data_IF_718488698800
#
_entry.id   IF_718488698800
#
_cell.length_a   1.000
_cell.length_b   1.000
_cell.length_c   1.000
_cell.angle_alpha   90.00
_cell.angle_beta   90.00
_cell.angle_gamma   90.00
#
_symmetry.space_group_name_H-M   'P 1'
#
loop_
_entity.id
_entity.type
_entity.pdbx_description
1 polymer ?
#
# COMPACT_ATOMS: atom_id res chain seq x y z
N UNK A 1 -5.87 14.89 -11.41
CA UNK A 1 -5.62 14.55 -10.37
C UNK A 1 -4.42 14.21 -10.06
N UNK A 2 -3.97 12.78 -9.85
CA UNK A 2 -2.75 12.53 -9.64
C UNK A 2 -1.60 12.90 -10.79
N UNK A 3 -1.62 12.90 -11.72
CA UNK A 3 -0.78 13.82 -12.98
C UNK A 3 -0.51 15.36 -12.48
N UNK A 4 -1.38 15.88 -12.20
CA UNK A 4 -1.00 17.29 -11.66
C UNK A 4 -0.12 17.32 -10.33
N UNK A 5 -0.08 16.05 -9.08
CA UNK A 5 0.76 16.27 -8.01
C UNK A 5 1.86 15.49 -8.30
N UNK A 6 1.81 14.21 -9.24
CA UNK A 6 3.18 13.09 -9.89
C UNK A 6 3.21 12.63 -10.81
N UNK A 7 4.17 12.88 -10.73
CA UNK A 7 5.18 12.42 -12.03
C UNK A 7 5.88 11.03 -11.56
N UNK A 8 5.61 9.80 -12.62
CA UNK A 8 5.96 8.82 -12.87
C UNK A 8 7.29 8.65 -13.22
N UNK A 9 8.65 8.00 -12.42
CA UNK A 9 9.91 8.01 -12.99
C UNK A 9 10.46 6.56 -13.87
N UNK A 10 11.19 6.57 -14.14
CA UNK A 10 12.01 5.28 -14.88
C UNK A 10 11.59 3.67 -14.16
N UNK A 11 10.76 3.01 -14.54
CA UNK A 11 10.20 1.95 -14.01
C UNK A 11 11.59 0.98 -14.19
N UNK A 12 11.91 0.04 -13.49
CA UNK A 12 12.63 -1.40 -12.96
C UNK A 12 11.93 -2.34 -12.97
N UNK A 13 12.19 -3.35 -13.96
CA UNK A 13 11.48 -4.49 -14.48
C UNK A 13 12.45 -5.61 -14.18
N UNK A 14 11.86 -6.82 -13.05
CA UNK A 14 12.75 -7.68 -13.09
C UNK A 14 12.08 -8.99 -12.79
N UNK A 15 12.01 -10.17 -13.39
CA UNK A 15 11.37 -11.41 -13.33
C UNK A 15 10.01 -11.30 -13.27
N UNK A 16 9.29 -10.49 -13.77
CA UNK A 16 7.44 -10.15 -13.92
C UNK A 16 7.26 -8.88 -13.12
N UNK A 17 7.76 -8.71 -12.12
CA UNK A 17 7.72 -7.41 -11.10
C UNK A 17 8.24 -6.27 -11.44
N UNK A 18 7.61 -5.28 -11.86
CA UNK A 18 7.42 -4.32 -12.43
C UNK A 18 7.69 -3.07 -10.95
N UNK A 19 8.40 -2.55 -10.91
CA UNK A 19 8.43 -1.16 -9.47
C UNK A 19 8.71 0.16 -10.46
N UNK A 20 7.13 1.36 -10.47
CA UNK A 20 7.69 2.37 -11.09
C UNK A 20 7.65 3.36 -10.33
N UNK A 21 9.33 4.26 -9.59
CA UNK A 21 8.87 5.14 -8.38
C UNK A 21 8.08 6.00 -8.87
N UNK A 22 7.08 6.97 -7.87
CA UNK A 22 7.02 8.60 -8.04
C UNK A 22 7.51 9.42 -7.35
N UNK A 23 6.91 10.98 -7.92
CA UNK A 23 8.20 11.97 -7.54
C UNK A 23 6.79 13.36 -7.49
N UNK A 24 7.10 13.80 -6.33
CA UNK A 24 6.36 14.88 -6.28
C UNK A 24 6.18 16.13 -7.50
N UNK A 25 5.11 16.57 -7.93
CA UNK A 25 5.23 18.14 -8.65
C UNK A 25 4.85 19.50 -7.91
N UNK A 26 4.79 19.30 -6.63
CA UNK A 26 4.76 20.01 -5.99
C UNK A 26 4.98 19.81 -4.41
N UNK A 27 5.75 20.75 -4.01
CA UNK A 27 6.30 20.74 -2.52
C UNK A 27 4.96 20.57 -1.53
N UNK A 28 5.00 19.61 -0.79
CA UNK A 28 4.30 19.13 0.36
C UNK A 28 4.00 20.46 1.14
N UNK A 29 3.12 20.56 1.79
CA UNK A 29 2.62 21.69 2.73
C UNK A 29 2.40 21.48 4.30
N UNK A 30 1.80 20.28 3.98
CA UNK A 30 1.41 19.53 5.71
C UNK A 30 2.82 18.80 5.98
N UNK A 31 3.01 19.36 7.58
CA UNK A 31 4.48 18.47 8.16
C UNK A 31 3.39 17.38 9.07
N UNK A 32 4.26 16.51 8.88
CA UNK A 32 4.81 15.34 9.95
C UNK A 32 5.21 14.25 9.79
N UNK A 33 5.46 13.56 10.99
CA UNK A 33 6.44 12.89 11.05
C UNK A 33 5.95 10.60 10.81
N UNK A 34 7.05 10.09 10.40
CA UNK A 34 6.31 8.41 10.75
C UNK A 34 6.19 8.17 11.60
N UNK A 35 5.64 6.80 12.15
CA UNK A 35 5.93 5.85 13.05
C UNK A 35 7.02 5.50 13.74
N UNK A 36 7.95 5.68 12.57
CA UNK A 36 9.26 5.60 12.81
C UNK A 36 10.02 6.32 13.14
N UNK A 37 10.00 7.45 12.80
CA UNK A 37 10.36 8.67 13.65
C UNK A 37 10.05 9.04 15.10
N UNK A 38 8.75 8.81 15.14
CA UNK A 38 8.16 9.39 16.60
C UNK A 38 8.61 8.09 17.51
N UNK A 39 8.76 6.82 17.41
CA UNK A 39 8.63 5.74 18.39
C UNK A 39 9.64 6.30 19.85
N UNK A 40 11.01 6.77 18.81
CA UNK A 40 12.11 6.46 19.56
C UNK A 40 11.94 7.98 20.57
N UNK A 41 10.82 9.30 19.84
CA UNK A 41 10.38 10.06 21.11
C UNK A 41 9.43 10.23 21.71
N UNK A 42 9.09 8.38 21.77
CA UNK A 42 8.38 8.35 23.37
C UNK A 42 6.64 8.06 22.72
N UNK A 43 6.13 8.29 21.43
CA UNK A 43 5.19 7.72 20.98
C UNK A 43 4.84 6.26 21.58
N UNK A 44 3.78 6.00 21.78
CA UNK A 44 3.20 4.53 22.21
C UNK A 44 2.23 4.20 21.18
N UNK A 45 1.93 2.60 21.30
CA UNK A 45 0.57 2.32 20.82
C UNK A 45 0.39 1.25 21.60
N UNK A 46 -0.33 1.05 22.67
CA UNK A 46 -1.00 0.54 23.50
C UNK A 46 -2.21 -0.44 23.38
N UNK A 47 -2.86 -1.18 24.15
CA UNK A 47 -4.44 -2.04 24.22
C UNK A 47 -5.27 -0.80 24.69
N UNK A 48 -6.31 -0.85 24.26
CA UNK A 48 -7.16 0.58 25.13
C UNK A 48 -7.66 -0.08 26.10
N UNK A 49 -7.54 -1.37 26.61
CA UNK A 49 -7.70 -1.64 28.28
C UNK A 49 -7.09 -3.05 28.16
N UNK A 50 -6.76 -3.51 29.78
CA UNK A 50 -6.11 -4.58 30.04
C UNK A 50 -6.84 -6.00 29.49
N UNK A 51 -8.05 -5.64 29.42
CA UNK A 51 -8.88 -7.17 28.53
C UNK A 51 -8.39 -6.83 27.11
N UNK A 52 -8.70 -5.99 26.34
CA UNK A 52 -7.51 -5.60 25.10
C UNK A 52 -9.21 -5.56 24.19
N UNK A 53 -9.01 -4.82 23.41
CA UNK A 53 -10.50 -4.62 22.01
C UNK A 53 -9.62 -4.80 21.07
N UNK A 54 -10.48 -5.63 20.60
CA UNK A 54 -9.89 -6.49 19.09
C UNK A 54 -9.65 -5.47 17.59
N UNK A 55 -10.40 -4.84 17.73
CA UNK A 55 -10.61 -3.70 16.63
C UNK A 55 -10.15 -2.26 16.80
N UNK A 56 -9.57 -1.97 17.94
CA UNK A 56 -8.72 -0.65 18.04
C UNK A 56 -7.61 -0.63 19.12
N UNK A 57 -6.90 0.09 19.14
CA UNK A 57 -5.44 0.85 19.53
C UNK A 57 -5.50 1.72 20.27
N UNK A 58 -4.94 2.25 21.01
CA UNK A 58 -4.52 4.12 21.20
C UNK A 58 -3.46 3.66 21.36
N UNK A 59 -3.18 5.34 20.26
CA UNK A 59 -1.52 5.60 19.95
C UNK A 59 -1.85 6.79 21.34
N UNK A 60 -0.92 7.22 21.61
CA UNK A 60 -0.09 8.18 22.70
C UNK A 60 0.65 9.03 21.83
N UNK A 61 0.81 10.44 21.07
CA UNK A 61 1.70 11.04 20.39
C UNK A 61 2.14 12.11 21.60
N UNK A 62 3.41 11.82 22.40
CA UNK A 62 3.65 12.88 23.67
C UNK A 62 4.77 13.92 22.14
N UNK A 63 4.75 13.84 21.68
CA UNK A 63 5.83 15.23 20.58
C UNK A 63 4.82 15.84 20.06
N UNK A 64 5.73 16.96 19.71
CA UNK A 64 5.17 18.74 18.99
C UNK A 64 4.88 18.25 17.44
N UNK A 65 5.25 16.92 17.12
CA UNK A 65 4.69 16.92 15.08
C UNK A 65 3.49 16.08 15.47
N UNK A 66 2.64 16.05 14.04
CA UNK A 66 1.84 15.14 13.97
C UNK A 66 2.59 13.99 13.50
N UNK A 67 1.86 12.63 13.42
CA UNK A 67 2.21 11.40 13.43
C UNK A 67 1.61 10.79 12.10
N UNK A 68 2.19 10.40 11.18
CA UNK A 68 1.42 9.39 9.92
C UNK A 68 1.49 8.01 11.00
N UNK A 69 0.62 7.50 10.68
CA UNK A 69 0.37 5.89 10.66
C UNK A 69 -0.21 5.42 9.59
N UNK A 70 0.38 4.87 8.94
CA UNK A 70 0.24 4.27 7.40
C UNK A 70 -0.72 2.65 6.85
N UNK A 71 -1.64 2.92 6.70
CA UNK A 71 -2.24 1.49 5.86
C UNK A 71 -1.79 0.17 5.73
N UNK A 72 -1.83 -0.58 6.72
CA UNK A 72 -0.84 -1.90 6.46
C UNK A 72 0.16 -2.42 7.16
N UNK A 73 1.06 -0.96 7.37
CA UNK A 73 1.65 -1.18 8.89
C UNK A 73 1.11 -2.03 9.99
N UNK A 74 1.99 -3.22 9.88
CA UNK A 74 2.52 -4.74 10.96
C UNK A 74 2.71 -3.71 12.73
N UNK A 75 1.79 -3.95 13.49
CA UNK A 75 2.44 -3.41 14.93
C UNK A 75 2.65 -5.10 15.50
N UNK A 76 4.05 -5.00 16.06
CA UNK A 76 4.27 -6.61 16.50
C UNK A 76 4.33 -6.44 18.06
N UNK A 77 3.50 -7.16 18.64
CA UNK A 77 3.69 -7.30 20.20
C UNK A 77 2.34 -7.44 21.27
N UNK A 78 2.44 -6.88 22.26
CA UNK A 78 1.40 -6.76 23.27
C UNK A 78 0.26 -8.38 22.98
N UNK A 79 -0.64 -7.97 22.93
CA UNK A 79 -1.55 -9.99 23.42
C UNK A 79 -1.50 -10.09 21.78
N UNK A 80 -1.52 -9.65 20.76
CA UNK A 80 -1.39 -9.85 19.44
C UNK A 80 -0.82 -9.31 18.19
N UNK A 81 -0.38 -9.26 17.31
CA UNK A 81 0.11 -8.87 16.77
C UNK A 81 -0.81 -8.03 15.97
N UNK A 82 -0.89 -6.99 15.14
CA UNK A 82 -2.30 -6.08 14.81
C UNK A 82 -1.67 -4.88 13.35
N UNK A 83 -2.36 -5.25 12.24
CA UNK A 83 -2.23 -4.40 10.95
C UNK A 83 -3.32 -3.32 11.02
N UNK A 84 -2.54 -1.87 10.94
CA UNK A 84 -3.58 -0.98 10.44
C UNK A 84 -4.63 -0.73 9.59
N UNK A 85 -6.02 -1.12 9.85
CA UNK A 85 -6.99 -0.87 8.93
C UNK A 85 -6.68 0.43 8.09
N UNK A 86 -6.61 1.50 8.57
CA UNK A 86 -6.46 2.56 7.24
C UNK A 86 -5.47 3.89 8.20
N UNK A 87 -4.90 4.41 6.82
CA UNK A 87 -4.40 5.38 7.40
C UNK A 87 -4.65 6.68 8.15
N UNK A 88 -3.38 6.97 9.04
CA UNK A 88 -4.48 7.79 10.60
C UNK A 88 -2.75 9.03 10.74
N UNK A 89 -3.41 10.11 10.77
CA UNK A 89 -2.79 11.17 11.09
C UNK A 89 -2.91 11.73 12.03
N UNK A 90 -2.31 11.21 13.61
CA UNK A 90 -2.07 10.97 14.80
C UNK A 90 -1.97 12.45 15.13
N UNK A 91 -2.76 13.72 15.47
CA UNK A 91 -2.62 14.90 16.40
C UNK A 91 -1.20 15.15 17.20
N UNK A 92 0.06 16.11 17.42
CA UNK A 92 0.92 16.42 18.49
C UNK A 92 0.06 16.24 19.54
N UNK A 93 0.93 15.77 20.67
CA UNK A 93 0.34 16.11 22.27
C UNK A 93 -0.85 15.40 22.36
N UNK A 94 -1.37 14.46 22.06
CA UNK A 94 -2.60 13.75 21.70
C UNK A 94 -2.80 11.94 22.58
N UNK A 95 -3.84 11.91 22.44
CA UNK A 95 -4.07 10.23 22.83
C UNK A 95 -5.17 9.72 21.70
N UNK A 96 -5.17 9.00 20.56
CA UNK A 96 -6.15 8.42 19.75
C UNK A 96 -5.89 7.53 19.36
N UNK A 97 -7.40 6.51 19.56
CA UNK A 97 -7.93 5.32 18.96
C UNK A 97 -7.59 5.07 17.83
N UNK A 98 -7.03 4.14 17.00
CA UNK A 98 -6.57 3.69 15.73
C UNK A 98 -7.33 2.60 15.62
N UNK A 99 -7.92 2.16 14.16
CA UNK A 99 -8.82 0.93 13.86
C UNK A 99 -7.56 0.05 13.15
N UNK A 100 -7.55 -1.35 14.15
CA UNK A 100 -6.70 -2.00 13.86
C UNK A 100 -7.46 -3.90 13.64
N UNK A 101 -6.85 -4.44 12.95
CA UNK A 101 -6.86 -6.10 12.77
C UNK A 101 -5.74 -6.86 13.12
N UNK A 102 -6.63 -8.13 13.90
CA UNK A 102 -5.24 -9.10 13.84
C UNK A 102 -4.99 -9.75 12.96
N UNK A 103 -3.32 -9.91 12.94
CA UNK A 103 -2.78 -10.97 12.00
C UNK A 103 -1.65 -12.13 12.58
N UNK A 104 -2.77 -12.55 13.67
CA UNK A 104 -1.72 -13.25 14.63
C UNK A 104 -3.20 -13.60 14.99
N UNK A 105 -3.86 -15.24 14.58
CA UNK A 105 -4.98 -15.77 15.07
C UNK A 105 -4.82 -16.45 16.54
N UNK A 106 -3.94 -17.36 16.56
CA UNK A 106 -3.42 -18.35 17.61
C UNK A 106 -3.10 -17.92 18.55
N UNK A 107 -2.60 -16.36 18.94
CA UNK A 107 -2.71 -16.21 20.29
C UNK A 107 -2.95 -15.10 20.94
N UNK A 108 -3.36 -15.28 22.17
CA UNK A 108 -4.25 -14.22 23.03
C UNK A 108 -2.96 -13.93 24.26
N UNK A 109 -1.95 -13.92 24.38
CA UNK A 109 -1.14 -13.88 25.52
C UNK A 109 -0.24 -12.82 25.10
N UNK A 110 0.24 -12.04 26.29
CA UNK A 110 1.08 -10.57 25.97
C UNK A 110 2.63 -11.11 25.97
N UNK A 111 3.39 -10.75 25.10
CA UNK A 111 4.93 -10.32 24.91
C UNK A 111 5.46 -9.34 25.30
N UNK A 112 4.85 -8.21 25.14
CA UNK A 112 5.38 -7.01 25.49
C UNK A 112 4.15 -5.92 26.20
N UNK A 113 4.95 -4.81 26.82
CA UNK A 113 3.49 -2.82 27.38
C UNK A 113 3.22 -3.21 26.04
N UNK A 114 4.25 -2.49 25.32
CA UNK A 114 3.40 -2.06 23.88
C UNK A 114 4.09 -2.38 23.04
N UNK A 115 3.15 -2.12 21.85
CA UNK A 115 3.53 -2.78 20.45
C UNK A 115 5.03 -1.85 19.57
N UNK A 116 5.80 -2.78 19.05
CA UNK A 116 6.62 -2.34 18.19
C UNK A 116 6.54 -2.14 17.00
N UNK A 117 7.11 -1.78 15.67
CA UNK A 117 6.68 -1.51 14.21
C UNK A 117 7.19 -2.87 13.79
N UNK A 118 6.73 -3.28 12.76
CA UNK A 118 7.45 -4.39 12.26
C UNK A 118 8.37 -3.42 10.75
N UNK A 119 9.84 -4.68 10.20
CA UNK A 119 9.98 -4.55 9.18
C UNK A 119 9.05 -4.23 7.92
N UNK A 120 8.05 -4.81 8.24
CA UNK A 120 7.30 -5.07 6.20
C UNK A 120 5.95 -4.23 7.12
N UNK A 121 5.05 -4.05 6.30
CA UNK A 121 3.83 -4.01 5.80
C UNK A 121 3.46 -4.91 5.54
N UNK A 122 1.53 -5.28 5.73
CA UNK A 122 0.85 -6.30 5.01
C UNK A 122 1.13 -6.02 3.69
N UNK A 123 0.92 -7.34 2.98
CA UNK A 123 1.54 -7.26 1.29
C UNK A 123 -0.08 -6.96 0.66
N UNK A 124 0.22 -6.54 -0.50
CA UNK A 124 -0.45 -5.82 -1.37
C UNK A 124 -1.59 -6.15 -1.63
N UNK A 125 -2.15 -7.94 -1.78
CA UNK A 125 -3.38 -8.66 -1.72
C UNK A 125 -4.22 -8.52 -0.25
N UNK A 126 -3.14 -8.29 0.90
CA UNK A 126 -4.35 -8.25 2.19
C UNK A 126 -4.86 -6.67 1.99
N UNK A 127 -3.64 -5.94 1.56
CA UNK A 127 -4.68 -4.32 1.81
C UNK A 127 -5.41 -4.43 0.94
N UNK A 128 -5.45 -4.99 -0.49
CA UNK A 128 -6.44 -4.95 -1.17
C UNK A 128 -7.77 -5.75 -0.64
N UNK A 129 -7.86 -6.57 -0.47
CA UNK A 129 -8.94 -7.46 0.17
C UNK A 129 -10.03 -6.28 1.54
N UNK A 130 -8.88 -5.44 2.31
CA UNK A 130 -9.32 -4.49 2.78
C UNK A 130 -10.16 -3.35 2.71
N UNK A 131 -9.11 -2.87 1.56
CA UNK A 131 -9.40 -1.81 0.66
C UNK A 131 -11.09 -1.97 -0.06
N UNK A 132 -11.04 -3.37 -0.85
CA UNK A 132 -12.68 -3.29 -1.37
C UNK A 132 -13.72 -3.47 -0.16
N UNK A 133 -13.50 -4.12 1.36
CA UNK A 133 -14.40 -4.17 2.35
C UNK A 133 -14.76 -2.91 2.58
N UNK A 134 -13.74 -2.04 2.78
CA UNK A 134 -14.49 -0.78 3.48
C UNK A 134 -14.63 0.10 2.36
N UNK A 135 -14.68 -0.06 0.76
CA UNK A 135 -15.12 1.06 -0.24
C UNK A 135 -16.95 0.70 -0.01
N UNK A 136 -16.99 -0.92 0.05
CA UNK A 136 -18.19 -1.53 0.41
C UNK A 136 -18.92 -0.91 1.10
N UNK A 137 -18.44 -0.89 2.34
CA UNK A 137 -18.82 0.00 3.91
C UNK A 137 -18.54 1.69 4.16
N UNK A 138 -18.85 2.53 3.26
CA UNK A 138 -17.83 3.52 3.32
C UNK A 138 -17.65 4.25 4.74
N UNK A 139 -18.79 3.91 5.33
CA UNK A 139 -18.46 4.37 7.35
C UNK A 139 -17.76 3.47 7.93
N UNK A 140 -17.48 2.23 7.63
CA UNK A 140 -16.88 1.28 8.31
C UNK A 140 -15.46 1.99 8.48
N UNK A 141 -14.51 1.79 9.56
CA UNK A 141 -13.34 1.41 9.79
C UNK A 141 -12.18 0.34 10.44
N UNK A 142 -13.08 -0.58 10.40
CA UNK A 142 -12.87 -2.02 10.42
C UNK A 142 -13.34 -2.73 9.05
N UNK A 143 -12.45 -3.84 9.19
CA UNK A 143 -12.86 -5.28 8.59
C UNK A 143 -13.16 -6.51 9.00
N UNK A 144 -14.05 -7.18 8.68
CA UNK A 144 -14.63 -8.37 9.49
C UNK A 144 -13.41 -9.22 10.08
N UNK A 145 -12.63 -9.46 11.28
CA UNK A 145 -11.63 -10.38 11.43
C UNK A 145 -11.16 -11.48 10.47
N UNK A 146 -12.10 -12.52 10.49
CA UNK A 146 -12.49 -13.65 10.26
C UNK A 146 -11.85 -12.98 8.59
N UNK A 147 -12.04 -12.61 7.96
CA UNK A 147 -11.32 -11.90 6.56
C UNK A 147 -10.23 -11.61 6.13
N UNK A 148 -9.65 -11.41 7.64
CA UNK A 148 -8.23 -10.96 7.59
C UNK A 148 -7.42 -12.41 7.78
N UNK A 149 -7.78 -13.20 8.77
CA UNK A 149 -7.19 -14.36 8.91
C UNK A 149 -7.53 -15.25 7.93
N UNK A 150 -8.59 -15.15 7.46
CA UNK A 150 -8.83 -15.87 5.92
C UNK A 150 -7.12 -16.21 5.16
N UNK A 151 -7.36 -14.36 4.83
CA UNK A 151 -6.12 -14.47 4.13
C UNK A 151 -4.61 -14.46 4.54
N UNK A 152 -4.56 -14.05 5.88
CA UNK A 152 -3.24 -14.87 6.54
C UNK A 152 -2.65 -16.03 6.38
N UNK A 153 -3.77 -16.99 6.35
CA UNK A 153 -4.02 -18.57 6.31
C UNK A 153 -3.81 -18.81 4.74
N UNK A 154 -4.34 -18.69 3.77
CA UNK A 154 -3.93 -18.31 2.29
C UNK A 154 -2.56 -18.27 2.01
N UNK A 155 -2.33 -17.15 2.63
CA UNK A 155 -0.91 -16.95 2.37
C UNK A 155 -0.09 -17.62 2.81
N UNK A 156 0.05 -18.19 4.14
CA UNK A 156 0.83 -19.17 4.68
C UNK A 156 0.74 -20.63 4.28
N UNK A 157 -0.53 -20.97 3.07
CA UNK A 157 -0.40 -22.26 2.65
C UNK A 157 0.28 -22.02 1.60
N UNK A 158 -0.08 -20.96 0.57
CA UNK A 158 0.27 -20.54 -0.95
C UNK A 158 2.23 -20.79 -0.95
N UNK A 159 2.81 -20.10 0.41
CA UNK A 159 3.84 -19.94 0.77
C UNK A 159 4.20 -21.38 1.51
N UNK A 160 3.59 -22.37 1.31
CA UNK A 160 3.96 -23.28 2.67
C UNK A 160 5.04 -22.95 3.55
N UNK A 161 4.25 -22.54 4.12
CA UNK A 161 4.72 -21.59 5.70
C UNK A 161 4.12 -21.87 7.16
N UNK A 162 4.49 -22.80 7.96
CA UNK A 162 3.93 -23.51 9.10
C UNK A 162 4.60 -22.17 10.05
N UNK A 163 3.04 -21.37 10.83
CA UNK A 163 3.34 -20.57 11.95
C UNK A 163 2.41 -21.05 13.10
N UNK A 164 2.79 -21.22 14.00
CA UNK A 164 2.54 -22.05 15.56
C UNK A 164 1.15 -21.23 16.30
N UNK A 165 1.05 -19.65 15.71
CA UNK A 165 0.27 -18.67 15.88
C UNK A 165 -0.62 -18.29 14.60
N UNK A 166 -0.29 -19.26 13.95
CA UNK A 166 -1.05 -18.06 12.72
C UNK A 166 -0.59 -16.69 12.21
N UNK A 167 0.60 -16.46 12.78
CA UNK A 167 1.35 -15.05 12.60
C UNK A 167 1.37 -14.81 10.93
N UNK A 168 0.96 -13.48 10.56
CA UNK A 168 1.49 -12.82 9.46
C UNK A 168 3.13 -13.17 9.50
N UNK A 169 3.64 -12.58 9.97
CA UNK A 169 5.17 -11.99 10.40
C UNK A 169 5.97 -13.69 10.83
N UNK A 170 5.34 -14.58 10.51
CA UNK A 170 6.19 -15.96 10.32
C UNK A 170 6.19 -16.37 9.00
N UNK A 171 4.96 -15.79 8.03
CA UNK A 171 5.34 -15.86 6.75
C UNK A 171 6.86 -14.97 5.99
N UNK A 172 6.77 -13.73 6.42
CA UNK A 172 7.90 -12.81 6.31
C UNK A 172 9.31 -13.05 6.85
N UNK A 173 9.17 -14.08 7.79
CA UNK A 173 10.54 -14.74 8.79
C UNK A 173 11.11 -15.36 7.63
N UNK A 174 9.79 -16.41 7.31
CA UNK A 174 10.44 -17.92 6.35
C UNK A 174 10.88 -17.46 5.00
N UNK A 175 10.19 -16.38 4.35
CA UNK A 175 10.80 -15.81 3.20
C UNK A 175 11.88 -14.71 3.33
N UNK A 176 12.44 -14.49 4.26
CA UNK A 176 13.39 -13.47 4.81
C UNK A 176 14.50 -13.58 3.29
N UNK A 177 15.01 -14.24 3.24
CA UNK A 177 16.33 -14.43 2.36
C UNK A 177 15.58 -13.84 0.52
N UNK A 178 14.71 -14.26 0.37
CA UNK A 178 14.02 -14.40 -1.17
C UNK A 178 13.65 -12.98 -1.37
N UNK A 179 13.14 -12.02 0.03
CA UNK A 179 12.90 -10.90 0.07
C UNK A 179 13.55 -10.13 -0.42
N UNK A 180 14.90 -9.88 0.56
CA UNK A 180 16.36 -9.49 0.51
C UNK A 180 16.80 -9.61 -0.51
N UNK A 181 17.16 -10.72 -1.28
CA UNK A 181 17.80 -10.79 -2.63
C UNK A 181 17.11 -9.84 -3.84
N UNK A 182 15.66 -10.08 -3.68
CA UNK A 182 14.84 -9.05 -4.74
C UNK A 182 14.94 -7.01 -4.34
N UNK A 183 15.13 -6.64 -3.04
CA UNK A 183 15.31 -5.73 -2.41
C UNK A 183 16.32 -5.00 -3.00
N UNK A 184 17.40 -5.34 -3.34
CA UNK A 184 18.31 -5.10 -4.05
C UNK A 184 18.68 -4.55 -5.32
N UNK A 185 17.14 -5.10 -6.14
CA UNK A 185 17.16 -4.66 -7.56
C UNK A 185 16.22 -3.27 -7.69
N UNK A 186 15.42 -2.82 -6.52
CA UNK A 186 14.29 -2.36 -6.34
C UNK A 186 14.68 -1.15 -4.74
N UNK A 187 15.85 -0.53 -5.48
CA UNK A 187 16.26 0.54 -4.27
C UNK A 187 15.35 1.90 -4.73
N UNK A 188 15.04 2.79 -3.26
CA UNK A 188 14.60 3.89 -3.52
C UNK A 188 15.05 4.62 -4.48
N UNK A 189 14.29 5.47 -4.42
CA UNK A 189 15.45 6.75 -5.52
C UNK A 189 15.08 7.74 -4.50
N UNK A 190 16.17 8.90 -5.11
CA UNK A 190 16.25 10.51 -4.06
C UNK A 190 15.11 10.99 -4.43
N UNK A 191 14.18 11.74 -3.65
CA UNK A 191 13.43 12.30 -3.86
C UNK A 191 11.64 11.64 -4.15
N UNK A 192 11.99 10.26 -3.89
CA UNK A 192 10.76 9.52 -4.51
C UNK A 192 9.70 9.59 -2.93
N UNK A 193 8.38 9.53 -3.62
CA UNK A 193 7.18 9.64 -2.50
C UNK A 193 6.32 8.68 -2.24
N UNK A 194 6.37 7.53 -3.89
CA UNK A 194 5.39 6.75 -3.86
C UNK A 194 6.38 5.82 -4.97
N UNK A 195 5.19 4.66 -5.28
CA UNK A 195 5.83 3.91 -5.89
C UNK A 195 4.34 2.63 -6.71
N UNK A 196 4.21 2.50 -7.78
CA UNK A 196 3.32 1.97 -8.69
C UNK A 196 3.87 0.42 -8.75
N UNK A 197 3.60 -0.76 -7.74
CA UNK A 197 3.98 -1.74 -8.34
C UNK A 197 2.59 -2.98 -9.32
N UNK A 198 3.58 -3.57 -9.95
CA UNK A 198 2.60 -4.34 -11.38
C UNK A 198 3.31 -6.01 -11.19
N UNK A 199 2.49 -6.71 -10.86
CA UNK A 199 2.62 -8.29 -10.93
C UNK A 199 1.54 -8.56 -12.32
N UNK A 200 1.45 -8.82 -13.02
CA UNK A 200 0.82 -8.92 -13.62
C UNK A 200 0.08 -8.44 -14.43
N UNK A 201 -1.86 -8.67 -13.72
CA UNK A 201 -2.32 -7.65 -13.73
C UNK A 201 -3.09 -7.05 -12.62
N UNK A 202 -1.93 -7.63 -11.51
CA UNK A 202 -2.28 -7.13 -10.04
C UNK A 202 -1.12 -6.15 -10.09
N UNK A 203 -2.18 -4.96 -9.62
CA UNK A 203 -1.34 -3.85 -9.96
C UNK A 203 -2.00 -2.79 -8.06
N UNK A 204 -0.69 -1.80 -7.77
CA UNK A 204 -0.84 -1.55 -6.56
C UNK A 204 -0.26 -0.04 -6.31
N UNK A 205 -0.67 0.95 -6.22
CA UNK A 205 0.07 2.36 -5.98
C UNK A 205 -0.26 2.69 -4.27
N UNK A 206 1.06 2.81 -4.24
CA UNK A 206 1.16 3.67 -2.58
C UNK A 206 1.59 5.04 -2.96
N UNK A 207 1.68 6.29 -1.57
CA UNK A 207 1.75 7.39 -1.78
C UNK A 207 1.60 7.89 -1.02
N UNK A 208 2.92 9.41 -0.49
CA UNK A 208 2.53 10.00 0.66
C UNK A 208 2.93 11.53 0.17
N UNK A 209 2.86 12.72 0.89
CA UNK A 209 3.06 13.81 0.27
C UNK A 209 4.43 14.46 0.58
N UNK A 210 5.05 13.76 1.30
CA UNK A 210 6.65 14.04 1.50
C UNK A 210 7.20 12.80 1.52
N UNK A 211 8.59 12.95 0.81
CA UNK A 211 9.86 12.05 0.05
C UNK A 211 10.37 11.34 1.25
N UNK A 212 10.52 12.06 2.25
CA UNK A 212 11.56 12.00 3.43
C UNK A 212 10.13 10.70 4.51
N UNK A 213 8.96 11.14 4.45
CA UNK A 213 8.37 10.19 5.15
C UNK A 213 8.16 8.28 4.22
N UNK A 214 8.03 8.79 2.72
CA UNK A 214 8.40 7.71 2.10
C UNK A 214 9.14 7.02 2.15
N UNK A 215 10.74 7.84 2.36
CA UNK A 215 12.12 6.85 2.96
C UNK A 215 11.75 6.11 3.92
N UNK A 216 11.02 6.31 4.96
CA UNK A 216 10.62 5.49 6.08
C UNK A 216 10.09 4.06 5.60
N UNK A 217 9.04 4.61 4.97
CA UNK A 217 7.78 3.55 4.96
C UNK A 217 8.36 2.46 3.07
N UNK A 218 8.86 2.72 2.68
CA UNK A 218 8.89 1.86 1.38
C UNK A 218 10.06 0.86 1.51
N UNK A 219 10.71 0.71 2.73
CA UNK A 219 11.39 -0.32 2.83
C UNK A 219 10.76 -1.63 3.08
N UNK A 220 9.04 -1.13 4.42
CA UNK A 220 8.10 -1.79 4.83
C UNK A 220 7.30 -2.30 3.63
N UNK A 221 6.72 -1.03 2.62
CA UNK A 221 5.81 -1.58 1.48
C UNK A 221 6.20 -2.69 0.37
N UNK A 222 7.83 -2.18 -0.03
CA UNK A 222 8.71 -2.80 -0.46
C UNK A 222 8.58 -4.53 -0.04
N UNK A 223 9.00 -4.67 1.02
CA UNK A 223 9.10 -6.02 1.61
C UNK A 223 7.52 -6.90 1.89
N UNK A 224 6.49 -5.85 1.86
CA UNK A 224 5.12 -6.36 1.34
C UNK A 224 5.32 -6.81 -0.28
N UNK A 225 5.62 -5.64 -0.81
CA UNK A 225 5.00 -6.55 -2.26
C UNK A 225 5.92 -7.26 -3.04
N UNK A 226 7.23 -7.31 -2.42
CA UNK A 226 8.35 -8.30 -2.63
C UNK A 226 7.50 -10.07 -2.36
N UNK A 227 7.09 -10.26 -0.83
CA UNK A 227 6.31 -11.06 -0.61
C UNK A 227 5.26 -11.46 -1.84
N UNK A 228 4.45 -10.80 -1.75
CA UNK A 228 3.40 -11.41 -3.40
C UNK A 228 4.12 -11.44 -4.47
N UNK A 229 5.32 -11.16 -4.82
CA UNK A 229 5.87 -11.26 -6.00
C UNK A 229 6.73 -12.56 -6.20
N UNK A 230 7.25 -13.12 -4.96
CA UNK A 230 7.70 -14.24 -4.81
C UNK A 230 6.71 -15.39 -4.86
N UNK A 231 5.33 -15.23 -5.17
CA UNK A 231 4.23 -16.43 -5.54
C UNK A 231 4.03 -16.39 -7.02
N UNK A 232 4.24 -15.30 -7.76
CA UNK A 232 4.75 -14.89 -9.08
C UNK A 232 5.36 -14.95 -9.98
N UNK A 233 6.77 -15.67 -9.58
CA UNK A 233 8.02 -14.70 -10.05
C UNK A 233 8.01 -15.57 -11.56
N UNK A 234 8.49 -14.67 -12.58
CA UNK A 234 8.94 -15.31 -13.80
C UNK A 234 7.70 -15.33 -14.74
N UNK A 235 6.63 -14.78 -14.14
CA UNK A 235 5.55 -14.30 -15.15
C UNK A 235 5.23 -13.23 -16.19
N UNK A 236 4.45 -13.13 -16.84
CA UNK A 236 4.19 -12.22 -17.77
C UNK A 236 4.22 -10.74 -16.92
N UNK A 237 5.33 -9.83 -17.95
CA UNK A 237 4.88 -8.60 -16.83
C UNK A 237 4.12 -7.54 -17.24
N UNK A 238 4.18 -6.81 -16.58
CA UNK A 238 2.98 -5.76 -16.17
C UNK A 238 3.07 -4.93 -17.48
N UNK A 239 2.03 -4.38 -18.52
CA UNK A 239 2.20 -4.01 -19.72
C UNK A 239 2.10 -2.53 -19.27
N UNK A 240 3.06 -1.29 -20.40
CA UNK A 240 2.44 -0.07 -19.60
C UNK A 240 1.30 0.50 -20.32
N UNK A 241 0.12 0.19 -20.83
CA UNK A 241 -1.26 -0.17 -20.89
C UNK A 241 -1.91 -0.34 -19.91
N UNK A 242 -1.49 -1.45 -19.53
CA UNK A 242 -2.19 -1.49 -18.44
C UNK A 242 -2.11 -0.81 -17.03
N UNK A 243 -0.41 -0.38 -16.71
CA UNK A 243 -0.59 0.72 -15.81
C UNK A 243 -1.18 1.90 -15.82
N UNK A 244 -1.41 2.37 -17.33
CA UNK A 244 -1.57 3.73 -17.42
C UNK A 244 -3.21 3.49 -17.21
N UNK A 245 -3.64 2.42 -17.52
CA UNK A 245 -5.41 2.05 -17.45
C UNK A 245 -5.60 2.32 -15.98
N UNK A 246 -4.52 1.81 -15.19
CA UNK A 246 -4.89 1.96 -13.70
C UNK A 246 -4.62 3.43 -13.07
N UNK A 247 -3.89 3.81 -13.67
CA UNK A 247 -3.53 5.34 -13.72
C UNK A 247 -4.92 5.89 -13.86
N UNK A 248 -5.27 5.90 -15.25
CA UNK A 248 -6.69 6.58 -15.16
C UNK A 248 -8.23 6.40 -14.45
N UNK A 249 -7.94 4.62 -14.07
CA UNK A 249 -9.02 4.49 -13.46
C UNK A 249 -9.07 4.72 -11.52
N UNK A 250 -7.79 5.11 -11.58
CA UNK A 250 -7.42 6.27 -9.67
C UNK A 250 -8.47 7.42 -10.21
N UNK A 251 -8.07 8.11 -11.14
CA UNK A 251 -8.39 9.53 -11.66
C UNK A 251 -10.15 9.61 -11.75
N UNK A 252 -10.80 8.46 -12.52
CA UNK A 252 -12.21 8.15 -12.32
C UNK A 252 -12.80 7.47 -11.36
N UNK A 253 -12.20 7.18 -10.40
CA UNK A 253 -12.76 6.05 -9.40
C UNK A 253 -14.29 7.21 -8.17
N UNK A 254 -14.88 6.54 -8.22
CA UNK A 254 -15.55 7.84 -7.27
C UNK A 254 -15.11 7.82 -6.10
N UNK A 255 -15.47 8.63 -4.87
CA UNK A 255 -14.64 9.30 -3.66
C UNK A 255 -16.03 9.57 -2.69
N UNK A 256 -15.82 8.40 -1.89
CA UNK A 256 -16.34 8.82 -0.35
C UNK A 256 -15.51 9.60 0.55
N UNK A 257 -16.03 10.27 1.59
CA UNK A 257 -15.46 11.21 2.13
C UNK A 257 -16.01 11.06 3.49
N UNK A 258 -14.97 10.94 4.36
CA UNK A 258 -15.70 10.70 6.16
C UNK A 258 -14.71 11.83 7.28
N UNK A 259 -15.16 11.74 8.01
CA UNK A 259 -14.10 12.21 8.89
C UNK A 259 -13.21 10.80 9.64
N UNK A 260 -11.59 11.67 9.51
CA UNK A 260 -10.55 10.14 9.73
C UNK A 260 -10.68 9.70 11.63
N UNK A 261 -10.23 8.85 11.64
CA UNK A 261 -9.80 8.49 13.32
C UNK A 261 -9.05 9.50 14.00
N UNK A 262 -8.10 10.23 13.33
CA UNK A 262 -7.33 11.29 13.59
C UNK A 262 -7.77 12.93 13.02
N UNK A 263 -6.36 13.08 12.64
CA UNK A 263 -7.15 14.57 11.63
C UNK A 263 -7.30 14.06 10.67
N UNK A 264 -7.55 15.85 9.70
CA UNK A 264 -8.17 15.29 8.03
C UNK A 264 -9.10 14.33 7.84
N UNK A 265 -9.73 14.32 6.58
CA UNK A 265 -10.39 12.90 5.90
C UNK A 265 -9.71 12.32 5.24
N UNK A 266 -11.18 10.68 5.91
CA UNK A 266 -10.56 9.43 5.09
C UNK A 266 -11.33 9.64 3.69
N UNK A 267 -10.56 9.30 2.58
CA UNK A 267 -11.08 9.49 1.48
C UNK A 267 -10.94 7.57 0.91
N UNK A 268 -12.46 6.68 0.48
CA UNK A 268 -12.57 5.91 0.17
C UNK A 268 -12.68 5.91 -1.62
N UNK A 269 -11.95 4.93 -2.14
CA UNK A 269 -11.73 4.95 -4.00
C UNK A 269 -12.85 3.68 -3.84
N UNK A 270 -13.52 4.16 -5.01
CA UNK A 270 -14.19 2.94 -6.07
C UNK A 270 -14.49 3.30 -6.98
N UNK A 271 -14.13 2.71 -7.68
CA UNK A 271 -13.93 2.35 -9.31
C UNK A 271 -14.71 0.99 -9.74
N UNK A 272 -14.50 0.58 -11.04
CA UNK A 272 -14.69 -0.60 -11.95
C UNK A 272 -13.66 -1.68 -11.86
N UNK A 273 -12.65 -0.89 -11.60
CA UNK A 273 -11.53 -1.40 -11.88
C UNK A 273 -10.21 -0.75 -11.11
N UNK A 274 -10.32 -0.27 -9.42
CA UNK A 274 -9.89 -0.01 -8.77
C UNK A 274 -10.32 0.31 -7.26
N UNK A 275 -9.95 0.00 -6.44
CA UNK A 275 -10.38 0.47 -4.81
C UNK A 275 -9.30 0.70 -4.61
N UNK A 276 -9.50 1.99 -3.27
CA UNK A 276 -8.52 2.41 -2.37
C UNK A 276 -8.77 3.24 -1.65
N UNK A 277 -7.71 3.56 -0.60
CA UNK A 277 -8.45 4.75 0.39
C UNK A 277 -6.90 6.27 0.02
N UNK A 278 -7.34 6.99 0.94
CA UNK A 278 -6.39 8.23 1.23
C UNK A 278 -7.20 8.93 2.43
N UNK A 279 -6.06 9.85 2.54
CA UNK A 279 -6.41 11.12 3.79
C UNK A 279 -6.11 12.32 3.02
N UNK A 280 -6.92 13.13 3.42
CA UNK A 280 -6.73 14.29 2.61
C UNK A 280 -6.76 15.30 4.58
N UNK A 281 -5.89 16.70 3.98
CA UNK A 281 -5.79 17.46 5.33
C UNK A 281 -5.75 18.90 4.41
N UNK A 282 -7.39 19.83 5.12
CA UNK A 282 -7.07 20.99 4.06
C UNK A 282 -6.77 21.34 2.96
N UNK A 283 -7.40 20.16 2.23
CA UNK A 283 -7.25 20.12 0.70
C UNK A 283 -6.09 19.42 -0.03
N UNK A 284 -4.89 19.13 1.08
CA UNK A 284 -4.33 18.46 0.62
C UNK A 284 -4.31 16.88 0.71
N UNK A 285 -4.00 16.10 -0.35
CA UNK A 285 -3.73 14.94 -0.42
C UNK A 285 -2.45 13.90 0.33
N UNK A 286 -2.51 13.81 1.74
CA UNK A 286 -1.44 13.53 2.34
C UNK A 286 -0.95 11.89 2.09
N UNK A 287 -2.21 10.83 1.54
CA UNK A 287 -2.13 9.66 1.86
C UNK A 287 -2.42 9.58 0.63
N UNK A 288 -2.21 8.15 -0.12
CA UNK A 288 -2.78 7.26 -0.99
C UNK A 288 -2.56 6.02 -1.11
N UNK A 289 -3.44 4.88 -1.04
CA UNK A 289 -3.04 3.56 -1.84
C UNK A 289 -4.40 3.24 -2.64
N UNK A 290 -3.49 2.16 -3.77
CA UNK A 290 -5.13 2.29 -4.64
C UNK A 290 -4.77 0.95 -5.07
N UNK A 291 -5.85 -0.16 -5.63
CA UNK A 291 -5.01 -1.69 -5.54
C UNK A 291 -6.28 -1.92 -7.09
N UNK A 292 -6.31 -2.88 -7.91
CA UNK A 292 -6.72 -3.40 -9.00
C UNK A 292 -8.22 -3.77 -7.97
N UNK A 293 -9.04 -3.58 -8.77
CA UNK A 293 -10.43 -3.87 -8.57
C UNK A 293 -10.44 -5.39 -8.75
N UNK A 294 -11.35 -6.16 -8.41
CA UNK A 294 -11.77 -7.32 -8.85
C UNK A 294 -13.41 -7.59 -9.93
N UNK A 295 -12.94 -7.58 -10.99
CA UNK A 295 -14.39 -7.67 -11.91
C UNK A 295 -15.14 -8.64 -11.45
N UNK A 296 -14.70 -9.86 -10.71
CA UNK A 296 -15.73 -10.81 -10.12
C UNK A 296 -16.61 -9.98 -9.09
N UNK A 297 -15.91 -9.12 -8.47
CA UNK A 297 -17.07 -8.35 -7.04
C UNK A 297 -18.23 -7.69 -7.74
N UNK A 298 -17.71 -7.47 -8.95
CA UNK A 298 -19.26 -7.09 -9.51
C UNK A 298 -20.38 -7.86 -9.73
N UNK A 299 -20.16 -8.93 -9.57
CA UNK A 299 -21.39 -10.00 -9.83
C UNK A 299 -21.75 -10.24 -8.19
N UNK A 300 -21.25 -9.75 -7.38
CA UNK A 300 -22.20 -10.59 -6.06
C UNK A 300 -23.63 -8.85 -5.54
N UNK A 301 -24.50 -9.87 -5.55
CA UNK A 301 -26.08 -9.59 -5.52
C UNK A 301 -26.56 -8.14 -5.63
N UNK A 302 -27.35 -7.88 -6.82
CA UNK A 302 -28.40 -7.07 -6.44
C UNK A 302 -29.00 -6.82 -5.35
N UNK A 303 -29.23 -6.10 -3.99
CA UNK A 303 -29.78 -6.23 -2.86
C UNK A 303 -31.41 -6.45 -3.62
N UNK A 304 -32.13 -7.39 -3.34
CA UNK A 304 -33.57 -7.42 -3.22
C UNK A 304 -34.06 -6.19 -2.73
N UNK A 305 -35.04 -5.09 -3.66
CA UNK A 305 -35.89 -4.08 -3.83
C UNK A 305 -36.37 -4.25 -2.42
N UNK A 306 -36.15 -3.75 -1.07
CA UNK A 306 -37.01 -3.94 -0.09
C UNK A 306 -36.59 -2.15 0.28
N UNK A 307 -38.35 -1.17 0.04
CA UNK A 307 -38.21 0.30 0.00
C UNK A 307 -37.14 1.30 1.21
N UNK A 308 -36.53 1.77 0.76
CA UNK A 308 -35.99 3.27 1.82
C UNK A 308 -35.60 3.73 0.99
N UNK A 309 -36.01 5.41 0.68
CA UNK A 309 -35.35 6.40 -0.07
C UNK A 309 -34.25 7.13 0.57
N UNK A 310 -33.37 6.82 -0.39
CA UNK A 310 -31.82 7.50 -0.21
C UNK A 310 -31.77 8.95 -0.99
N UNK A 311 -31.78 10.08 -0.16
CA UNK A 311 -31.16 10.68 -0.77
C UNK A 311 -30.12 10.72 -1.40
N UNK A 312 -30.10 10.84 -3.39
CA UNK A 312 -29.03 10.94 -3.93
C UNK A 312 -28.01 11.85 -4.19
N UNK A 313 -27.24 12.19 -3.18
CA UNK A 313 -26.37 13.24 -3.43
C UNK A 313 -25.52 12.79 -4.33
N UNK A 314 -25.89 13.27 -6.00
CA UNK A 314 -25.15 13.38 -7.51
C UNK A 314 -24.09 14.08 -7.67
N UNK A 315 -22.72 13.28 -6.98
CA UNK A 315 -21.43 14.08 -7.17
C UNK A 315 -21.31 14.09 -8.66
N UNK A 316 -20.85 15.69 -9.55
CA UNK A 316 -20.55 15.49 -11.03
C UNK A 316 -19.68 14.96 -11.34
N UNK A 317 -19.31 14.39 -12.52
CA UNK A 317 -18.39 13.46 -12.88
C UNK A 317 -17.20 14.76 -13.36
N UNK A 318 -15.63 14.84 -12.65
CA UNK A 318 -14.66 15.29 -13.10
C UNK A 318 -14.36 15.17 -14.85
N UNK A 319 -14.30 15.73 -15.54
CA UNK A 319 -13.60 16.31 -17.26
C UNK A 319 -12.34 15.96 -17.01
N UNK A 320 -11.50 15.13 -17.46
CA UNK A 320 -10.03 14.91 -17.95
C UNK A 320 -9.73 15.79 -18.90
N UNK A 321 -8.35 16.01 -18.02
CA UNK A 321 -7.80 17.37 -18.88
C UNK A 321 -6.90 16.37 -19.75
N UNK A 322 -6.28 16.65 -20.56
CA UNK A 322 -5.53 16.45 -21.96
C UNK A 322 -4.16 16.00 -21.40
N UNK A 323 -3.51 16.41 -19.76
CA UNK A 323 -2.07 15.78 -19.71
C UNK A 323 -2.21 14.50 -19.31
N UNK A 324 -3.13 13.75 -19.13
CA UNK A 324 -2.65 11.87 -19.13
C UNK A 324 -2.63 11.09 -20.47
N UNK A 325 -2.68 11.66 -21.13
CA UNK A 325 -1.98 11.27 -22.52
C UNK A 325 -0.87 11.46 -22.69
N UNK A 326 -0.03 12.94 -22.09
CA UNK A 326 1.78 12.33 -22.05
C UNK A 326 1.97 11.57 -21.07
N UNK A 327 1.66 11.31 -20.28
CA UNK A 327 1.83 9.64 -19.30
C UNK A 327 2.21 8.52 -19.74
N UNK A 328 0.89 8.25 -20.76
CA UNK A 328 1.14 6.93 -21.59
C UNK A 328 2.07 7.13 -22.55
N UNK A 329 1.86 7.98 -23.42
CA UNK A 329 3.28 8.67 -24.28
C UNK A 329 4.49 8.49 -24.04
N UNK A 330 4.97 9.28 -22.58
CA UNK A 330 6.25 8.95 -21.86
C UNK A 330 6.41 7.54 -21.75
N UNK A 331 5.35 6.76 -21.08
CA UNK A 331 5.52 5.01 -21.01
C UNK A 331 5.91 4.19 -21.81
N UNK A 332 5.09 4.70 -23.13
CA UNK A 332 5.67 4.20 -24.87
C UNK A 332 6.96 4.08 -24.83
N UNK A 333 7.48 5.41 -25.00
CA UNK A 333 8.39 5.81 -25.42
C UNK A 333 9.39 4.74 -24.55
N UNK A 334 9.20 4.94 -23.12
CA UNK A 334 10.10 4.12 -22.27
C UNK A 334 9.92 2.77 -22.59
N UNK A 335 8.54 1.85 -22.62
CA UNK A 335 9.26 0.47 -23.59
C UNK A 335 9.81 0.42 -24.85
N UNK A 336 10.02 1.52 -25.45
CA UNK A 336 10.49 0.98 -27.06
C UNK A 336 12.31 1.49 -26.63
N UNK A 337 12.55 2.22 -25.76
CA UNK A 337 13.86 2.50 -25.29
C UNK A 337 14.64 1.46 -24.24
N UNK A 338 13.99 0.91 -23.08
CA UNK A 338 13.81 -0.64 -22.49
C UNK A 338 14.90 -1.43 -23.26
N UNK A 339 13.58 -2.11 -25.22
CA UNK A 339 14.15 -3.37 -25.72
C UNK A 339 15.36 -2.96 -26.44
N UNK A 340 15.47 -1.53 -26.85
CA UNK A 340 17.02 -0.76 -27.43
C UNK A 340 18.00 -1.05 -26.39
N UNK A 341 17.82 -0.84 -25.31
CA UNK A 341 19.21 -1.37 -24.70
C UNK A 341 19.56 -2.56 -24.30
N UNK A 342 18.64 -3.89 -24.38
CA UNK A 342 18.42 -4.86 -24.12
C UNK A 342 18.81 -5.88 -25.38
N UNK A 343 18.69 -5.03 -26.44
CA UNK A 343 19.32 -6.05 -27.92
C UNK A 343 20.80 -5.48 -27.90
N UNK A 344 21.00 -3.83 -27.85
CA UNK A 344 22.69 -3.59 -27.43
C UNK A 344 23.63 -4.26 -26.45
N UNK A 345 23.06 -5.16 -25.90
CA UNK A 345 24.22 -6.02 -24.94
C UNK A 345 24.53 -7.46 -25.20
N UNK A 346 23.26 -7.43 -25.95
CA UNK A 346 24.08 -9.28 -26.79
C UNK A 346 24.59 -9.36 -27.78
N UNK A 347 24.97 -7.98 -28.31
CA UNK A 347 26.04 -8.21 -29.45
C UNK A 347 27.69 -7.66 -29.29
N UNK A 348 27.90 -8.20 -28.00
CA UNK A 348 28.94 -7.45 -27.81
C UNK A 348 30.23 -8.36 -26.69
N UNK A 349 30.09 -10.00 -27.19
CA UNK A 349 30.98 -10.73 -26.84
C UNK A 349 31.44 -11.70 -27.68
N UNK A 350 31.94 -11.21 -28.63
CA UNK A 350 32.97 -11.86 -29.56
C UNK A 350 34.17 -12.03 -29.28
N UNK A 351 34.92 -12.59 -28.69
CA UNK A 351 36.15 -13.69 -28.62
C UNK A 351 37.17 -13.13 -29.63
N UNK A 352 37.94 -12.28 -29.26
CA UNK A 352 39.71 -12.49 -30.01
C UNK A 352 40.28 -13.26 -29.43
N UNK A 353 40.78 -15.12 -29.56
CA UNK A 353 42.07 -15.07 -29.58
C UNK A 353 42.97 -14.47 -30.52
N UNK A 354 43.84 -14.27 -30.29
CA UNK A 354 45.29 -14.13 -30.76
C UNK A 354 46.49 -14.87 -30.12
N UNK A 355 47.04 -16.05 -30.64
CA UNK A 355 48.06 -16.45 -30.33
C UNK A 355 49.10 -15.59 -30.83
N UNK A 356 50.45 -15.54 -30.49
CA UNK A 356 51.93 -16.10 -30.67
C UNK A 356 52.58 -15.82 -30.14
N UNK A 357 53.96 -16.53 -30.15
CA UNK A 357 54.94 -16.68 -29.90
C UNK A 357 55.94 -17.06 -28.58
#
# INVERSE_FOLDING_TARGET
MLSTILQVGDAVEHRGILIAPLFPRQSPVAEYATLEDALPLGLRIDEVSEAGVVPELAVTNPTDANVLLYDGEELLGAKQNRILNITVLVAARSTTPIPVSCVEEGRWSRRSASFASAPHAAHPELRRRKAHRLAAEPLARGVAQSEVWDEVRAKSTRMGVHSPTGAQADVFRSRETGVRELEQVFPLQPGQCGALLGLGDDLCLDYVSRPEAFARLFPKLRAGYLLDALEQLDTKPTSGDTLAGFVESIGAATRARQHSAGLGEDVRLRGERVVGSGLELDAELLQLCAFTGDERSGRIARPSRAGERRSEVTLAPFALDPPLMRVARGMEQWHRRARSKVATRSTGSSCRREGSS
#
